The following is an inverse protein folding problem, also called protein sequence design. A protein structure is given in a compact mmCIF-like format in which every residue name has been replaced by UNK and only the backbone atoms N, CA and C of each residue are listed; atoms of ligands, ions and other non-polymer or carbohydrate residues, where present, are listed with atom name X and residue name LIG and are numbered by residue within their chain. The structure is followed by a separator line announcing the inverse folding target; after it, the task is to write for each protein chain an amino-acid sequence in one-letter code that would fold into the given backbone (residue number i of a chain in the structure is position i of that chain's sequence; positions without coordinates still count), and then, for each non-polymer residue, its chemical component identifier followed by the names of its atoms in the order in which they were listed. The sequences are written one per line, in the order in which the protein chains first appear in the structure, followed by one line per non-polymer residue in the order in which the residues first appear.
data_IF_661079002690
#
_entry.id   IF_661079002690
#
_cell.length_a   1.000
_cell.length_b   1.000
_cell.length_c   1.000
_cell.angle_alpha   90.00
_cell.angle_beta   90.00
_cell.angle_gamma   90.00
#
_symmetry.space_group_name_H-M   'P 1'
#
loop_
_entity.id
_entity.type
_entity.pdbx_description
1 polymer ?
#
# COMPACT_ATOMS: atom_id res chain seq x y z
N UNK A 1 -5.57 -5.14 -6.17
CA UNK A 1 -5.80 -4.61 -4.72
C UNK A 1 -5.17 -3.27 -4.09
N UNK A 2 -5.95 -2.65 -2.86
CA UNK A 2 -5.43 -1.46 -2.39
C UNK A 2 -5.14 -2.02 -1.14
N UNK A 3 -4.03 -2.24 -0.90
CA UNK A 3 -2.82 -1.99 0.43
C UNK A 3 -3.40 -1.40 1.22
N UNK A 4 -3.75 -1.19 2.66
CA UNK A 4 -3.82 -0.51 3.49
C UNK A 4 -3.95 0.78 3.43
N UNK A 5 -5.22 0.84 3.50
CA UNK A 5 -5.98 2.06 3.05
C UNK A 5 -6.30 2.97 4.10
N UNK A 6 -6.15 2.99 5.15
CA UNK A 6 -5.80 4.22 6.38
C UNK A 6 -7.60 3.55 6.96
N UNK A 7 -7.37 4.57 7.89
CA UNK A 7 -9.03 4.77 8.24
C UNK A 7 -9.91 5.12 7.71
N UNK A 8 -9.46 6.18 6.94
CA UNK A 8 -10.38 7.03 6.46
C UNK A 8 -11.04 6.65 4.33
N UNK A 9 -10.12 5.23 4.24
CA UNK A 9 -10.12 4.59 2.54
C UNK A 9 -10.15 5.68 1.66
N UNK A 10 -9.21 6.90 1.61
CA UNK A 10 -9.44 7.87 0.57
C UNK A 10 -9.31 7.72 -0.84
N UNK A 11 -8.44 6.41 -1.15
CA UNK A 11 -8.18 6.40 -2.53
C UNK A 11 -9.37 5.08 -2.88
N UNK A 12 -10.16 4.34 -1.60
CA UNK A 12 -10.96 3.25 -1.67
C UNK A 12 -12.46 3.61 -2.61
N UNK A 13 -12.67 5.06 -1.62
CA UNK A 13 -13.66 6.31 -2.35
C UNK A 13 -13.80 6.45 -4.22
N UNK A 14 -12.24 6.57 -4.43
CA UNK A 14 -12.09 6.57 -5.91
C UNK A 14 -12.29 5.25 -6.63
N UNK A 15 -11.88 4.31 -6.10
CA UNK A 15 -11.60 2.88 -6.79
C UNK A 15 -13.00 2.28 -7.15
N UNK A 16 -13.91 2.30 -5.51
CA UNK A 16 -14.79 1.19 -5.41
C UNK A 16 -15.78 2.00 -6.67
N UNK A 17 -16.22 2.80 -7.00
CA UNK A 17 -17.21 3.17 -7.83
C UNK A 17 -17.05 3.62 -9.10
N UNK A 18 -14.97 3.75 -8.90
CA UNK A 18 -14.78 3.75 -10.52
C UNK A 18 -14.55 2.09 -11.12
N UNK A 19 -14.49 0.88 -10.26
CA UNK A 19 -14.22 -0.15 -10.74
C UNK A 19 -15.53 -0.65 -10.46
N UNK A 20 -16.97 -0.23 -10.34
CA UNK A 20 -18.01 -1.01 -9.45
C UNK A 20 -18.66 -1.97 -11.08
N UNK A 21 -18.34 -1.69 -12.17
CA UNK A 21 -19.24 -1.94 -13.88
C UNK A 21 -17.93 -2.57 -14.14
N UNK A 22 -17.11 -2.52 -14.35
CA UNK A 22 -15.76 -3.37 -15.28
C UNK A 22 -15.10 -4.59 -14.40
N UNK A 23 -14.76 -4.33 -12.79
CA UNK A 23 -14.01 -4.56 -11.79
C UNK A 23 -14.34 -5.21 -10.46
N UNK A 24 -13.07 -5.79 -9.89
CA UNK A 24 -13.50 -5.90 -8.49
C UNK A 24 -12.62 -5.05 -7.68
N UNK A 25 -12.33 -4.25 -6.62
CA UNK A 25 -11.76 -3.89 -5.98
C UNK A 25 -11.87 -5.10 -4.17
N UNK A 26 -10.42 -5.45 -3.87
CA UNK A 26 -9.91 -6.32 -3.13
C UNK A 26 -9.01 -5.44 -2.30
N UNK A 27 -9.55 -4.62 -0.81
CA UNK A 27 -8.83 -4.03 -0.11
C UNK A 27 -8.14 -5.03 1.22
N UNK A 28 -6.75 -4.63 0.89
CA UNK A 28 -6.20 -5.68 2.55
C UNK A 28 -6.03 -4.21 3.58
N UNK A 29 -6.61 -4.24 4.41
CA UNK A 29 -6.39 -3.83 5.86
C UNK A 29 -5.22 -4.49 6.46
N UNK A 30 -4.97 -3.91 7.58
CA UNK A 30 -4.03 -4.41 8.81
C UNK A 30 -4.60 -5.98 8.73
N UNK A 31 -3.43 -6.55 9.14
CA UNK A 31 -3.80 -8.04 9.71
C UNK A 31 -3.61 -8.07 10.99
N UNK A 32 -3.79 -9.02 11.78
CA UNK A 32 -3.69 -9.35 13.22
C UNK A 32 -2.01 -9.34 13.61
N UNK A 33 -1.86 -8.53 14.53
CA UNK A 33 -0.79 -7.79 15.39
C UNK A 33 -0.59 -8.00 17.04
N UNK A 34 0.54 -8.45 17.57
CA UNK A 34 0.47 -8.08 19.22
C UNK A 34 1.66 -7.07 19.92
N UNK A 35 1.85 -6.26 18.56
CA UNK A 35 3.03 -5.05 19.00
C UNK A 35 2.22 -3.80 19.30
N UNK A 36 3.19 -3.07 19.14
CA UNK A 36 2.27 -1.73 20.10
C UNK A 36 1.65 -0.44 19.31
N UNK A 37 1.63 -1.26 18.03
CA UNK A 37 0.83 -0.19 17.12
C UNK A 37 -0.39 -1.11 16.72
N UNK A 38 -0.86 -1.97 17.38
CA UNK A 38 -2.11 -3.05 17.17
C UNK A 38 -3.39 -1.92 17.72
N UNK A 39 -3.06 -1.34 18.40
CA UNK A 39 -4.38 -0.36 19.31
C UNK A 39 -4.48 0.24 18.15
N UNK A 40 -3.80 1.03 17.48
CA UNK A 40 -4.01 2.22 16.16
C UNK A 40 -4.28 1.43 14.92
N UNK A 41 -4.19 0.33 14.45
CA UNK A 41 -4.34 -0.55 13.22
C UNK A 41 -5.79 -1.08 13.66
N UNK A 42 -6.00 -1.54 14.89
CA UNK A 42 -7.72 -2.03 15.17
C UNK A 42 -8.31 -0.34 14.99
N UNK A 43 -8.18 0.31 15.67
CA UNK A 43 -8.78 1.82 15.33
C UNK A 43 -9.41 2.21 13.93
N UNK A 44 -8.26 1.63 13.11
CA UNK A 44 -8.10 2.24 11.51
C UNK A 44 -8.71 0.75 11.00
N UNK A 45 -8.93 -0.34 11.22
CA UNK A 45 -9.80 -0.75 10.53
C UNK A 45 -11.31 -0.90 10.98
N UNK A 46 -11.71 -0.82 12.57
CA UNK A 46 -12.76 -0.52 12.65
C UNK A 46 -13.43 0.27 12.13
N UNK A 47 -12.64 1.83 11.84
CA UNK A 47 -13.53 2.73 10.89
C UNK A 47 -13.28 2.64 9.65
N UNK A 48 -12.45 1.89 9.11
CA UNK A 48 -12.70 1.84 7.83
C UNK A 48 -13.86 0.23 7.29
N UNK A 49 -14.09 -0.02 8.10
CA UNK A 49 -15.17 -0.98 8.04
C UNK A 49 -16.87 -0.49 8.55
N UNK A 50 -16.51 0.72 9.32
CA UNK A 50 -17.78 1.45 9.86
C UNK A 50 -18.21 1.94 8.45
N UNK A 51 -17.14 2.59 7.86
CA UNK A 51 -16.93 3.50 6.52
C UNK A 51 -17.60 2.58 5.23
N UNK A 52 -17.83 1.52 4.90
CA UNK A 52 -17.95 0.56 3.86
C UNK A 52 -19.71 0.28 4.10
N UNK A 53 -19.75 -0.01 5.94
CA UNK A 53 -20.89 -0.09 5.99
C UNK A 53 -22.02 1.35 5.86
N UNK A 54 -21.40 2.44 6.05
CA UNK A 54 -22.22 3.27 6.13
C UNK A 54 -23.10 3.49 4.42
N UNK A 55 -22.11 3.00 3.68
CA UNK A 55 -22.49 2.93 1.94
C UNK A 55 -22.78 2.11 0.92
N UNK A 56 -24.14 1.17 1.50
CA UNK A 56 -23.85 -0.42 0.53
C UNK A 56 -23.69 -0.36 -0.48
N UNK A 57 -24.50 1.13 -1.05
CA UNK A 57 -24.68 1.07 -2.58
C UNK A 57 -23.73 1.27 -3.13
N UNK A 58 -22.06 1.76 -2.84
CA UNK A 58 -20.68 1.98 -3.32
C UNK A 58 -19.89 0.52 -2.76
N UNK A 59 -20.33 0.54 -1.71
CA UNK A 59 -19.37 -0.63 -1.38
C UNK A 59 -19.33 -2.07 -0.98
N UNK A 60 -20.51 -1.98 -1.19
CA UNK A 60 -20.60 -3.80 -1.53
C UNK A 60 -20.05 -4.89 -2.04
N UNK A 61 -19.74 -4.74 -3.24
CA UNK A 61 -18.39 -5.05 -4.08
C UNK A 61 -17.51 -5.27 -3.78
N UNK A 62 -17.10 -4.46 -2.30
CA UNK A 62 -15.40 -4.47 -2.10
C UNK A 62 -14.92 -5.92 -1.22
N UNK A 63 -14.35 -6.59 -1.75
CA UNK A 63 -13.89 -7.45 -0.84
C UNK A 63 -12.60 -7.10 0.31
N UNK A 64 -12.57 -7.77 1.39
CA UNK A 64 -11.85 -7.51 2.57
C UNK A 64 -11.04 -8.50 2.92
N UNK A 65 -9.81 -8.03 2.83
CA UNK A 65 -8.35 -9.25 3.17
C UNK A 65 -7.52 -8.35 4.20
N UNK A 66 -6.44 -8.98 4.48
CA UNK A 66 -5.89 -8.37 5.32
C UNK A 66 -4.40 -8.86 5.63
N UNK A 67 -3.49 -8.15 5.97
CA UNK A 67 -1.83 -7.90 5.53
C UNK A 67 -1.07 -7.61 6.73
N UNK A 68 -0.01 -8.65 7.13
CA UNK A 68 0.51 -8.40 7.96
C UNK A 68 1.55 -9.55 8.19
N UNK A 69 2.96 -9.10 7.72
CA UNK A 69 4.07 -10.24 7.16
C UNK A 69 4.98 -9.82 8.70
N UNK A 70 5.54 -11.24 8.56
CA UNK A 70 5.78 -12.68 7.88
C UNK A 70 4.66 -13.89 7.75
N UNK A 71 3.52 -13.26 8.85
CA UNK A 71 2.32 -14.16 9.52
C UNK A 71 1.02 -13.90 7.96
N UNK A 72 0.79 -13.33 8.18
CA UNK A 72 -0.65 -13.08 6.90
C UNK A 72 -0.16 -12.25 5.73
N UNK A 73 -0.08 -12.59 4.66
CA UNK A 73 1.06 -12.30 3.30
C UNK A 73 -0.27 -12.76 2.04
N UNK A 74 -1.26 -13.43 2.51
CA UNK A 74 -2.49 -13.71 1.86
C UNK A 74 -3.39 -13.10 0.52
N UNK A 75 -3.16 -12.23 0.29
CA UNK A 75 -3.84 -10.83 -0.34
C UNK A 75 -5.09 -10.89 -1.14
N UNK A 76 -4.67 -12.35 -2.26
CA UNK A 76 -5.36 -12.76 -2.98
C UNK A 76 -5.05 -14.01 -3.51
N UNK A 77 -5.78 -15.17 -4.76
CA UNK A 77 -5.29 -15.85 -4.80
C UNK A 77 -4.26 -15.45 -6.03
N UNK A 78 -3.07 -16.35 -6.30
CA UNK A 78 -1.95 -16.12 -6.90
C UNK A 78 -2.09 -15.85 -8.31
N UNK A 79 -1.17 -15.39 -9.01
CA UNK A 79 -1.99 -14.63 -10.25
C UNK A 79 -3.04 -14.46 -10.60
N UNK A 80 -4.17 -13.71 -9.46
CA UNK A 80 -5.44 -13.05 -10.25
C UNK A 80 -5.49 -11.90 -10.45
N UNK A 81 -4.73 -11.02 -9.84
CA UNK A 81 -4.77 -9.81 -9.77
C UNK A 81 -4.25 -8.41 -11.27
N UNK A 82 -4.88 -7.93 -11.45
CA UNK A 82 -4.25 -6.90 -12.79
C UNK A 82 -3.49 -5.76 -11.87
N UNK A 83 -3.73 -5.56 -11.24
CA UNK A 83 -3.33 -3.82 -10.05
C UNK A 83 -3.07 -4.34 -8.49
N UNK A 84 -2.28 -3.96 -7.79
CA UNK A 84 -1.74 -3.59 -6.66
C UNK A 84 -1.90 -2.56 -6.39
N UNK A 85 -2.07 -1.42 -5.75
CA UNK A 85 -1.72 -0.15 -5.42
C UNK A 85 -1.87 -0.05 -3.65
N UNK A 86 -0.67 0.47 -3.64
CA UNK A 86 -0.20 1.13 -2.39
C UNK A 86 0.44 2.30 -2.19
N UNK A 87 -0.33 3.07 -1.11
CA UNK A 87 0.05 4.61 -1.05
C UNK A 87 0.25 5.12 0.57
N UNK A 88 1.54 5.64 0.43
CA UNK A 88 2.05 6.24 2.09
C UNK A 88 2.73 4.67 3.07
N UNK A 89 2.64 4.01 2.11
CA UNK A 89 2.73 2.66 2.90
C UNK A 89 4.12 1.75 2.77
N UNK A 90 5.19 2.40 1.64
CA UNK A 90 6.23 1.74 1.61
C UNK A 90 7.83 1.79 2.85
N UNK A 91 7.14 3.15 3.30
CA UNK A 91 8.25 3.42 4.47
C UNK A 91 8.33 2.93 5.55
N UNK A 92 6.67 2.64 5.94
CA UNK A 92 6.23 1.47 7.04
C UNK A 92 6.41 0.34 7.22
N UNK A 93 6.78 -0.11 5.48
CA UNK A 93 7.07 -1.80 5.27
C UNK A 93 8.65 -1.82 5.32
N UNK A 94 9.34 -0.81 4.87
CA UNK A 94 10.80 -0.45 5.34
C UNK A 94 11.15 -0.59 7.00
N UNK A 95 10.60 0.57 7.54
CA UNK A 95 10.81 0.58 9.06
C UNK A 95 10.54 -0.20 9.50
N UNK A 96 9.10 -1.19 9.71
CA UNK A 96 8.96 -2.68 10.48
C UNK A 96 10.07 -3.92 9.77
N UNK A 97 10.74 -3.40 8.81
CA UNK A 97 11.21 -5.35 8.34
C UNK A 97 10.57 -5.87 7.44
N UNK A 98 9.43 -5.29 7.11
CA UNK A 98 8.62 -6.23 6.20
C UNK A 98 8.36 -6.39 4.49
N UNK A 99 9.19 -5.12 4.31
CA UNK A 99 8.90 -5.08 2.88
C UNK A 99 9.10 -5.60 1.48
N UNK A 100 10.52 -6.76 2.38
CA UNK A 100 10.42 -8.01 1.10
C UNK A 100 9.11 -8.66 1.32
N UNK A 101 8.94 -9.00 2.11
CA UNK A 101 7.58 -10.43 2.64
C UNK A 101 6.59 -9.27 1.77
N UNK A 102 5.96 -8.29 2.05
CA UNK A 102 4.99 -7.87 1.79
C UNK A 102 5.07 -7.69 -0.14
N UNK A 103 6.07 -7.14 -0.62
CA UNK A 103 6.48 -7.28 -1.94
C UNK A 103 6.63 -8.50 -2.72
N UNK A 104 6.59 -9.59 -2.16
CA UNK A 104 6.59 -11.04 -2.50
C UNK A 104 5.23 -10.99 -2.63
N UNK A 105 4.55 -10.97 -1.97
CA UNK A 105 2.95 -11.01 -1.75
C UNK A 105 2.37 -10.66 -2.85
N UNK A 106 2.76 -8.90 -2.95
CA UNK A 106 2.60 -8.60 -4.22
C UNK A 106 2.37 -9.42 -5.42
N UNK A 107 3.63 -9.72 -5.83
CA UNK A 107 4.45 -10.06 -7.08
C UNK A 107 3.30 -11.50 -7.33
N UNK A 108 2.98 -12.30 -6.10
CA UNK A 108 2.90 -13.53 -6.37
C UNK A 108 1.16 -13.16 -6.71
N UNK A 109 0.59 -12.77 -6.65
CA UNK A 109 -1.35 -12.72 -6.66
C UNK A 109 -1.11 -11.49 -7.89
N UNK A 110 -0.13 -11.16 -8.83
CA UNK A 110 -0.34 -10.44 -9.70
C UNK A 110 -0.05 -11.41 -10.88
N UNK A 111 -1.07 -10.93 -11.98
CA UNK A 111 -1.17 -11.63 -13.37
C UNK A 111 0.44 -11.55 -14.01
N UNK A 112 0.83 -12.40 -15.28
CA UNK A 112 2.02 -11.96 -15.87
C UNK A 112 1.86 -10.62 -16.75
N UNK A 113 2.33 -9.27 -16.52
CA UNK A 113 2.37 -8.16 -17.10
C UNK A 113 1.38 -6.85 -16.16
N UNK A 114 0.89 -7.36 -14.95
CA UNK A 114 0.44 -6.89 -14.16
C UNK A 114 0.77 -5.81 -13.33
N UNK A 115 0.77 -4.69 -12.77
CA UNK A 115 1.48 -3.56 -12.52
C UNK A 115 1.05 -3.51 -10.75
N UNK A 116 2.47 -3.07 -10.41
CA UNK A 116 2.76 -2.60 -8.98
C UNK A 116 2.79 -1.07 -9.03
N UNK A 117 1.47 -0.68 -8.73
CA UNK A 117 1.79 0.78 -8.57
C UNK A 117 2.10 1.24 -7.08
N UNK A 118 3.00 2.12 -6.38
CA UNK A 118 3.22 2.77 -5.45
C UNK A 118 3.48 3.92 -5.42
N UNK A 119 2.64 4.75 -4.47
CA UNK A 119 3.09 6.25 -4.04
C UNK A 119 3.78 6.64 -2.73
N UNK A 120 4.63 6.98 -2.41
CA UNK A 120 4.95 7.44 -1.31
C UNK A 120 6.24 8.69 -1.34
N UNK A 121 6.02 9.28 -0.08
CA UNK A 121 6.85 10.51 0.31
C UNK A 121 8.45 10.13 -0.44
N UNK A 122 8.57 11.01 -1.72
CA UNK A 122 10.18 11.31 -1.79
C UNK A 122 11.18 12.05 -1.00
N UNK A 123 12.76 11.13 -0.64
CA UNK A 123 13.10 11.91 -0.18
C UNK A 123 13.80 12.89 -1.21
N UNK A 124 14.21 13.75 -0.75
CA UNK A 124 14.93 14.93 -1.88
C UNK A 124 16.54 14.59 -1.97
N UNK A 125 16.95 14.93 -3.46
CA UNK A 125 18.18 15.05 -4.17
C UNK A 125 19.28 14.76 -3.06
N UNK A 126 20.14 14.10 -2.80
CA UNK A 126 21.40 14.49 -2.03
C UNK A 126 21.69 14.51 -0.81
N UNK A 127 20.33 13.80 0.28
CA UNK A 127 19.88 13.77 1.02
C UNK A 127 20.61 12.18 1.65
N UNK A 128 21.33 12.12 2.72
CA UNK A 128 21.55 11.29 3.26
C UNK A 128 20.32 9.89 3.17
N UNK A 129 20.33 9.21 2.54
CA UNK A 129 19.58 7.85 2.74
C UNK A 129 19.64 6.82 3.97
N UNK A 130 18.49 7.17 4.21
CA UNK A 130 18.00 5.89 5.29
C UNK A 130 17.46 4.51 5.26
N UNK A 131 18.07 3.60 5.39
CA UNK A 131 17.75 2.57 4.71
C UNK A 131 16.12 1.99 5.30
N UNK A 132 16.26 2.57 6.83
CA UNK A 132 14.47 1.75 7.34
C UNK A 132 13.68 3.12 7.09
N UNK A 133 13.84 4.17 6.36
CA UNK A 133 12.92 5.22 6.28
C UNK A 133 12.34 5.58 7.35
N UNK A 134 12.74 6.16 8.28
CA UNK A 134 11.96 6.30 9.55
C UNK A 134 11.74 7.47 9.79
N UNK A 135 12.66 9.18 8.63
CA UNK A 135 11.58 9.64 8.96
C UNK A 135 10.25 9.65 7.96
N UNK A 136 10.16 8.62 7.49
CA UNK A 136 8.79 8.72 6.49
C UNK A 136 9.18 8.71 4.76
N UNK A 137 10.52 9.71 4.66
CA UNK A 137 10.67 9.61 2.89
C UNK A 137 11.86 8.90 2.80
N UNK A 138 11.29 8.16 1.54
CA UNK A 138 12.21 7.29 0.75
C UNK A 138 12.93 7.29 -0.39
N UNK A 139 14.23 7.25 -0.41
CA UNK A 139 14.66 7.24 -2.00
C UNK A 139 14.26 6.60 -3.19
N UNK A 140 13.97 7.75 -4.43
CA UNK A 140 13.62 6.76 -5.29
C UNK A 140 14.43 5.68 -5.77
N UNK A 141 15.19 5.49 -6.03
CA UNK A 141 16.62 5.02 -6.60
C UNK A 141 16.33 3.24 -5.30
N UNK A 142 16.10 3.59 -4.03
CA UNK A 142 16.10 2.95 -3.08
C UNK A 142 14.69 2.02 -3.21
N UNK A 143 13.77 2.36 -3.33
CA UNK A 143 12.57 1.60 -3.61
C UNK A 143 12.67 1.28 -4.73
N UNK A 144 13.34 1.78 -6.00
CA UNK A 144 13.42 0.51 -7.23
C UNK A 144 14.01 -0.69 -6.91
N UNK A 145 15.43 -0.58 -6.30
CA UNK A 145 16.00 -1.78 -6.54
C UNK A 145 15.36 -2.21 -5.46
N UNK A 146 14.64 -1.97 -4.25
CA UNK A 146 13.86 -3.03 -2.99
C UNK A 146 12.69 -3.68 -3.70
N UNK A 147 12.21 -3.17 -4.31
CA UNK A 147 10.93 -3.71 -5.58
C UNK A 147 11.41 -4.48 -6.57
N UNK A 148 12.54 -4.24 -7.25
CA UNK A 148 13.09 -4.86 -8.67
C UNK A 148 13.33 -6.23 -7.65
N UNK A 149 13.72 -6.45 -6.70
CA UNK A 149 14.84 -7.66 -5.37
C UNK A 149 13.66 -8.63 -5.40
N UNK A 150 12.47 -8.12 -5.53
CA UNK A 150 11.00 -9.13 -5.35
C UNK A 150 10.65 -9.62 -6.80
N UNK A 151 11.11 -9.08 -7.74
CA UNK A 151 10.83 -10.31 -9.28
C UNK A 151 10.31 -9.27 -10.35
N UNK A 152 9.82 -7.60 -9.46
CA UNK A 152 9.32 -6.46 -10.29
C UNK A 152 10.66 -6.16 -11.55
N UNK A 153 9.80 -5.65 -12.70
CA UNK A 153 10.83 -4.42 -13.19
C UNK A 153 10.22 -3.08 -13.18
N UNK A 154 11.07 -2.26 -13.06
CA UNK A 154 10.43 -0.83 -13.43
C UNK A 154 9.83 -0.44 -14.82
N UNK A 155 8.94 0.08 -14.64
CA UNK A 155 8.54 0.63 -15.82
C UNK A 155 8.08 2.16 -16.01
N UNK A 156 7.62 2.49 -14.92
CA UNK A 156 8.00 4.29 -14.99
C UNK A 156 7.61 4.87 -14.07
N UNK A 157 7.65 6.36 -13.78
CA UNK A 157 7.27 6.90 -12.67
C UNK A 157 6.53 8.18 -13.67
N UNK A 158 5.64 8.63 -12.17
CA UNK A 158 4.82 9.95 -12.70
C UNK A 158 5.34 11.17 -11.61
N UNK A 159 4.72 12.42 -11.66
CA UNK A 159 4.81 13.75 -11.01
C UNK A 159 3.81 14.18 -10.64
N UNK A 160 2.59 13.21 -10.89
CA UNK A 160 1.70 13.97 -10.78
C UNK A 160 0.93 14.29 -9.50
N UNK A 161 1.59 13.27 -8.05
CA UNK A 161 1.55 13.99 -6.75
C UNK A 161 2.84 14.49 -6.23
N UNK A 162 3.42 15.62 -7.29
CA UNK A 162 4.72 16.07 -6.98
C UNK A 162 3.97 17.33 -5.73
N UNK A 163 4.42 17.63 -4.58
CA UNK A 163 4.33 18.91 -4.09
C UNK A 163 5.48 19.66 -3.74
N UNK A 164 6.09 20.85 -4.45
CA UNK A 164 7.27 20.98 -4.49
C UNK A 164 7.49 22.30 -3.49
N UNK A 165 6.16 22.18 -2.84
CA UNK A 165 6.51 23.05 -1.32
C UNK A 165 7.03 21.94 -0.38
N UNK A 166 6.73 20.70 -0.29
CA UNK A 166 7.28 19.69 0.67
C UNK A 166 8.35 20.04 0.78
N UNK A 167 9.08 20.27 2.03
CA UNK A 167 10.65 20.41 2.38
C UNK A 167 10.87 19.20 2.86
N UNK A 168 10.40 18.49 2.82
CA UNK A 168 11.17 16.75 3.47
C UNK A 168 11.53 16.86 5.08
N UNK A 169 11.01 17.36 5.57
CA UNK A 169 11.35 17.57 6.96
C UNK A 169 10.36 16.96 8.00
N UNK A 170 8.87 17.14 7.55
CA UNK A 170 7.94 16.81 8.24
C UNK A 170 7.69 15.25 8.76
N UNK A 171 7.84 15.19 10.01
CA UNK A 171 7.43 13.55 10.59
C UNK A 171 6.35 13.12 9.64
N UNK A 172 6.15 12.00 9.27
CA UNK A 172 5.06 11.04 8.22
C UNK A 172 4.54 10.39 9.30
#
# INVERSE_FOLDING_TARGET
VEIWPGKDGWYTEILAPYLADQGQLTVAVFGDQTDQYRDFMLEANTAFAAKLDADPGVYEAVAVTSLWAPGQVALAAPGSQDMVLTFRNLHNWMRWGQAQDVLAACYAVLKPGGILGVTDHRSPDGRDIDPEAKNGYVDQATAIRLIEAAGFRFAGSSEINANPADTADHPS
#
